data_IF_644547191819
#
_entry.id   IF_644547191819
#
_cell.length_a   1.000
_cell.length_b   1.000
_cell.length_c   1.000
_cell.angle_alpha   90.00
_cell.angle_beta   90.00
_cell.angle_gamma   90.00
#
_symmetry.space_group_name_H-M   'P 1'
#
loop_
_entity.id
_entity.type
_entity.pdbx_description
1 polymer ?
#
# COMPACT_ATOMS: atom_id res chain seq x y z
N UNK A 1 5.15 -14.99 23.05
CA UNK A 1 6.24 -15.42 22.64
C UNK A 1 6.86 -14.54 21.52
N UNK A 2 7.82 -12.98 22.45
CA UNK A 2 8.01 -11.93 22.11
C UNK A 2 8.62 -12.21 21.16
N UNK A 3 9.22 -12.81 20.45
CA UNK A 3 9.59 -13.65 18.53
C UNK A 3 8.86 -13.52 17.87
N UNK A 4 7.63 -14.17 18.19
CA UNK A 4 6.79 -13.98 17.07
C UNK A 4 5.82 -12.41 16.98
N UNK A 5 5.74 -11.70 18.31
CA UNK A 5 4.84 -10.77 17.57
C UNK A 5 6.40 -9.63 16.84
N UNK A 6 7.57 -9.61 16.97
CA UNK A 6 8.43 -8.62 16.46
C UNK A 6 8.54 -9.07 14.54
N UNK A 7 8.36 -10.33 14.37
CA UNK A 7 8.37 -11.03 13.01
C UNK A 7 6.73 -10.58 12.29
N UNK A 8 5.97 -10.08 13.61
CA UNK A 8 4.63 -9.68 12.36
C UNK A 8 4.75 -8.38 12.59
N UNK A 9 5.23 -8.12 13.41
CA UNK A 9 4.93 -6.30 13.40
C UNK A 9 6.01 -5.82 11.48
N UNK A 10 7.15 -6.66 11.39
CA UNK A 10 8.09 -6.76 10.52
C UNK A 10 7.20 -7.22 8.93
N UNK A 11 6.15 -7.65 9.13
CA UNK A 11 5.66 -8.72 8.37
C UNK A 11 4.46 -7.39 7.71
N UNK A 12 3.79 -6.85 8.81
CA UNK A 12 2.76 -6.16 8.82
C UNK A 12 2.86 -5.00 7.43
N UNK A 13 4.44 -4.36 7.58
CA UNK A 13 4.52 -3.38 7.04
C UNK A 13 4.86 -3.36 5.69
N UNK A 14 5.75 -4.16 4.83
CA UNK A 14 5.96 -5.34 3.77
C UNK A 14 4.41 -4.84 3.12
N UNK A 15 4.81 -4.73 1.49
CA UNK A 15 4.29 -4.53 0.21
C UNK A 15 3.17 -6.20 0.37
N UNK A 16 2.16 -5.91 0.32
CA UNK A 16 1.48 -7.32 -0.17
C UNK A 16 1.24 -7.97 -1.65
N UNK A 17 2.12 -6.93 -2.29
CA UNK A 17 2.04 -7.72 -3.46
C UNK A 17 3.61 -8.21 -3.93
N UNK A 18 4.74 -7.12 -3.66
CA UNK A 18 5.81 -7.37 -3.78
C UNK A 18 6.71 -8.61 -2.66
N UNK A 19 6.10 -8.31 -1.18
CA UNK A 19 6.76 -8.43 -0.03
C UNK A 19 8.54 -7.96 0.00
N UNK A 20 8.68 -7.27 -0.50
CA UNK A 20 10.14 -6.70 -0.76
C UNK A 20 10.24 -5.43 -0.06
N UNK A 21 9.33 -4.28 -0.44
CA UNK A 21 9.19 -3.41 0.02
C UNK A 21 8.57 -2.81 1.23
N UNK A 22 8.57 -1.90 2.13
CA UNK A 22 7.75 -1.23 2.45
C UNK A 22 6.15 -0.68 1.93
N UNK A 23 5.20 -0.72 2.67
CA UNK A 23 3.87 0.27 2.37
C UNK A 23 4.02 1.55 2.84
N UNK A 24 4.07 1.83 1.64
CA UNK A 24 4.14 3.38 1.12
C UNK A 24 3.72 4.13 -0.42
N UNK A 25 2.84 2.86 -1.00
CA UNK A 25 2.23 3.33 -1.48
C UNK A 25 0.18 3.70 -1.31
N UNK A 26 -0.20 5.18 -1.48
CA UNK A 26 -0.92 5.51 -1.28
C UNK A 26 -2.36 5.90 -2.09
N UNK A 27 -3.42 5.25 -2.20
CA UNK A 27 -4.43 4.83 -2.95
C UNK A 27 -5.18 6.21 -2.71
N UNK A 28 -5.67 7.40 -3.85
CA UNK A 28 -6.24 8.56 -3.27
C UNK A 28 -7.55 8.07 -3.69
N UNK A 29 -8.80 8.16 -3.24
CA UNK A 29 -9.86 8.50 -3.85
C UNK A 29 -11.31 9.01 -3.03
N UNK A 30 -11.93 10.07 -3.47
CA UNK A 30 -12.34 10.73 -2.86
C UNK A 30 -11.39 12.19 -1.89
N UNK A 31 -11.51 11.98 -0.13
CA UNK A 31 -11.37 12.12 1.27
C UNK A 31 -10.64 11.17 1.54
N UNK A 32 -10.40 10.24 1.22
CA UNK A 32 -9.79 9.36 2.18
C UNK A 32 -8.82 8.37 0.99
N UNK A 33 -7.97 7.71 1.59
CA UNK A 33 -6.62 7.16 1.16
C UNK A 33 -6.14 5.98 1.51
N UNK A 34 -6.24 4.60 0.72
CA UNK A 34 -6.19 3.32 1.64
C UNK A 34 -4.25 2.84 1.12
N UNK A 35 -3.52 2.62 1.94
CA UNK A 35 -2.07 1.90 1.83
C UNK A 35 -2.08 0.75 2.03
N UNK A 36 -1.79 -0.02 0.87
CA UNK A 36 -1.86 -1.14 0.98
C UNK A 36 -0.96 -2.42 0.09
N UNK A 37 0.19 -1.50 -0.38
CA UNK A 37 1.38 -1.80 -1.30
C UNK A 37 2.56 -0.78 -1.07
N UNK A 38 3.69 -1.03 -1.33
CA UNK A 38 4.84 -0.25 -1.69
C UNK A 38 4.15 0.72 -3.37
N UNK A 39 5.04 1.90 -3.56
CA UNK A 39 4.31 3.52 -4.54
C UNK A 39 4.78 2.49 -5.89
N UNK A 40 6.09 1.58 -5.91
CA UNK A 40 6.13 0.98 -7.22
C UNK A 40 4.53 -0.05 -7.60
N UNK A 41 4.49 -0.78 -6.80
CA UNK A 41 3.53 -1.88 -7.00
C UNK A 41 2.06 -1.19 -7.31
N UNK A 42 2.00 0.17 -6.38
CA UNK A 42 0.49 0.77 -6.43
C UNK A 42 0.80 1.58 -7.84
N UNK A 43 1.40 2.03 -8.54
CA UNK A 43 2.18 3.10 -10.15
C UNK A 43 1.31 1.54 -10.76
N UNK A 44 1.72 1.01 -10.54
CA UNK A 44 1.36 -0.47 -11.82
C UNK A 44 -0.46 -0.48 -11.73
N UNK A 45 -0.49 -0.96 -10.54
CA UNK A 45 -2.16 -1.17 -10.11
C UNK A 45 -2.60 -0.09 -10.91
N UNK A 46 -2.49 0.92 -10.55
CA UNK A 46 -3.35 2.43 -10.86
C UNK A 46 -2.88 2.31 -12.60
N UNK A 47 -1.82 1.84 -13.27
CA UNK A 47 -1.97 2.50 -14.96
C UNK A 47 -2.67 0.93 -15.48
N UNK A 48 -3.29 0.57 -14.78
CA UNK A 48 -3.94 -1.08 -15.47
C UNK A 48 -5.06 -1.65 -14.77
N UNK A 49 -5.80 -1.17 -13.50
CA UNK A 49 -6.93 -1.33 -13.17
C UNK A 49 -7.83 0.13 -12.71
N UNK A 50 -6.89 1.05 -12.52
CA UNK A 50 -7.63 2.97 -12.16
C UNK A 50 -8.12 2.34 -10.63
N UNK A 51 -8.29 1.18 -10.11
CA UNK A 51 -8.91 1.00 -8.94
C UNK A 51 -7.66 1.08 -7.70
N UNK A 52 -8.72 1.08 -6.57
CA UNK A 52 -8.08 1.09 -5.01
C UNK A 52 -8.33 -0.78 -5.27
N UNK A 53 -7.14 -1.75 -4.49
CA UNK A 53 -7.18 -2.74 -4.25
C UNK A 53 -8.11 -2.79 -3.34
N UNK A 54 -8.33 -2.64 -2.16
CA UNK A 54 -9.13 -2.31 -0.62
C UNK A 54 -10.51 -2.10 -0.78
N UNK A 55 -11.00 -0.99 -1.82
CA UNK A 55 -12.12 -1.02 -1.75
C UNK A 55 -12.76 -0.95 -2.82
N UNK A 56 -12.17 -1.29 -3.72
CA UNK A 56 -12.62 -1.14 -5.15
C UNK A 56 -12.92 -0.01 -5.97
N UNK A 57 -13.45 1.44 -5.05
CA UNK A 57 -13.50 2.79 -5.47
C UNK A 57 -12.25 3.26 -6.36
N UNK A 58 -12.99 4.01 -7.60
CA UNK A 58 -11.83 4.62 -8.66
C UNK A 58 -11.28 6.00 -7.80
N UNK A 59 -9.64 5.48 -8.09
CA UNK A 59 -8.66 5.87 -8.04
C UNK A 59 -7.84 7.26 -8.66
N UNK A 60 -8.38 8.56 -7.80
CA UNK A 60 -8.19 10.09 -8.79
C UNK A 60 -6.72 9.66 -8.70
N UNK A 61 -5.41 10.02 -7.44
CA UNK A 61 -4.07 9.81 -8.00
C UNK A 61 -3.47 8.59 -7.40
N UNK A 62 -2.41 8.48 -7.37
CA UNK A 62 -1.65 7.70 -6.11
C UNK A 62 -0.33 8.30 -6.08
N UNK A 63 0.06 8.54 -4.30
CA UNK A 63 1.16 9.28 -4.03
C UNK A 63 2.07 8.34 -3.11
N UNK A 64 3.43 8.93 -2.75
CA UNK A 64 4.26 8.36 -2.11
C UNK A 64 4.20 8.35 -0.83
N UNK A 65 3.85 7.38 0.12
CA UNK A 65 3.70 8.69 1.56
C UNK A 65 5.42 8.40 1.99
N UNK A 66 5.47 9.50 2.69
CA UNK A 66 7.21 9.80 2.88
C UNK A 66 6.72 10.52 4.99
N UNK A 67 7.29 9.50 5.65
CA UNK A 67 7.58 9.86 6.91
C UNK A 67 8.84 10.57 7.41
N UNK A 68 8.27 11.82 8.09
CA UNK A 68 9.79 12.81 8.64
C UNK A 68 9.89 12.56 10.12
#
# INVERSE_FOLDING_TARGET
NTIKEKLDIESKDLCIICFMEPKSGVFVHGRIAHICCCYKCAVKVWSKAKRCPVCNCKVSNVLKAVVM
#
